data_IF_641567437955
#
_entry.id   IF_641567437955
#
_cell.length_a   1.000
_cell.length_b   1.000
_cell.length_c   1.000
_cell.angle_alpha   90.00
_cell.angle_beta   90.00
_cell.angle_gamma   90.00
#
_symmetry.space_group_name_H-M   'P 1'
#
loop_
_entity.id
_entity.type
_entity.pdbx_description
1 polymer ?
#
# COMPACT_ATOMS: atom_id res chain seq x y z
N UNK A 1 -5.74 -11.39 2.13
CA UNK A 1 -7.07 -10.85 1.80
C UNK A 1 -7.44 -10.92 0.68
N UNK A 2 -8.15 -12.11 0.43
CA UNK A 2 -8.98 -11.99 -0.50
C UNK A 2 -10.49 -11.39 -0.33
N UNK A 3 -11.00 -10.68 -2.03
CA UNK A 3 -12.48 -10.87 -1.72
C UNK A 3 -13.15 -8.86 -0.74
N UNK A 4 -11.75 -8.34 -0.57
CA UNK A 4 -12.12 -6.83 -0.23
C UNK A 4 -12.92 -6.26 -1.53
N UNK A 5 -14.28 -6.37 -1.89
CA UNK A 5 -15.23 -6.09 -2.68
C UNK A 5 -15.16 -6.67 -4.45
N UNK A 6 -16.23 -7.08 -4.49
CA UNK A 6 -16.06 -7.55 -5.80
C UNK A 6 -16.39 -5.84 -7.13
N UNK A 7 -15.50 -5.05 -7.03
CA UNK A 7 -15.06 -3.90 -7.70
C UNK A 7 -14.31 -3.96 -8.84
N UNK A 8 -13.57 -5.05 -8.68
CA UNK A 8 -12.68 -5.27 -10.20
C UNK A 8 -13.04 -6.53 -10.32
N UNK A 9 -12.96 -6.37 -11.78
CA UNK A 9 -13.37 -7.33 -12.98
C UNK A 9 -11.97 -8.60 -12.54
N UNK A 10 -12.08 -9.87 -12.91
CA UNK A 10 -11.38 -10.63 -12.49
C UNK A 10 -10.49 -10.94 -13.41
N UNK A 11 -8.94 -10.72 -13.31
CA UNK A 11 -8.27 -10.43 -13.96
C UNK A 11 -6.77 -9.33 -13.83
N UNK A 12 -7.22 -8.33 -13.04
CA UNK A 12 -6.59 -7.18 -13.10
C UNK A 12 -5.34 -6.98 -11.41
N UNK A 13 -5.00 -8.24 -10.77
CA UNK A 13 -4.57 -8.44 -9.50
C UNK A 13 -3.46 -9.59 -10.27
N UNK A 14 -2.64 -9.45 -11.50
CA UNK A 14 -1.48 -9.88 -11.48
C UNK A 14 -0.37 -9.30 -9.94
N UNK A 15 -0.82 -10.42 -9.10
CA UNK A 15 -0.15 -10.74 -8.09
C UNK A 15 1.35 -10.46 -7.77
N UNK A 16 1.78 -10.92 -8.84
CA UNK A 16 3.75 -10.83 -9.41
C UNK A 16 3.63 -9.30 -9.83
N UNK A 17 2.68 -8.32 -9.89
CA UNK A 17 3.21 -7.39 -9.97
C UNK A 17 3.00 -6.11 -8.72
N UNK A 18 3.26 -7.24 -7.63
CA UNK A 18 2.16 -6.25 -6.30
C UNK A 18 3.84 -6.33 -5.52
N UNK A 19 5.25 -5.32 -5.98
CA UNK A 19 5.98 -4.61 -4.95
C UNK A 19 5.57 -4.71 -3.17
N UNK A 20 6.93 -5.85 -2.81
CA UNK A 20 6.05 -5.44 -1.63
C UNK A 20 6.90 -4.71 -0.82
N UNK A 21 6.61 -4.18 0.53
CA UNK A 21 6.72 -3.43 1.19
C UNK A 21 8.33 -3.22 1.34
N UNK A 22 8.91 -4.21 1.71
CA UNK A 22 10.36 -4.27 1.56
C UNK A 22 11.07 -4.27 0.48
N UNK A 23 11.02 -4.35 -0.71
CA UNK A 23 11.35 -4.37 -1.97
C UNK A 23 11.26 -2.58 -2.13
N UNK A 24 9.94 -2.59 -2.33
CA UNK A 24 10.10 -0.64 -2.62
C UNK A 24 10.89 0.15 -1.20
N UNK A 25 11.24 -0.70 0.11
CA UNK A 25 12.12 0.46 0.67
C UNK A 25 13.47 0.48 0.48
N UNK A 26 13.30 -0.90 -0.23
CA UNK A 26 15.47 -1.10 -0.77
C UNK A 26 15.51 0.29 -2.20
N UNK A 27 14.08 -0.05 -3.08
CA UNK A 27 14.15 0.80 -4.10
C UNK A 27 14.24 2.70 -3.60
N UNK A 28 13.35 2.51 -2.45
CA UNK A 28 13.20 3.91 -1.86
C UNK A 28 14.69 4.40 -1.66
N UNK A 29 15.21 3.61 -0.60
CA UNK A 29 17.24 3.96 -0.44
C UNK A 29 18.20 4.29 -1.05
N UNK A 30 17.71 3.21 -2.33
CA UNK A 30 18.77 3.43 -3.17
C UNK A 30 18.28 4.74 -4.14
N UNK A 31 17.43 5.03 -4.40
CA UNK A 31 17.25 6.58 -4.75
C UNK A 31 17.63 7.79 -3.96
N UNK A 32 18.04 7.79 -2.77
CA UNK A 32 18.37 8.26 -1.70
C UNK A 32 17.13 8.89 -0.59
N UNK A 33 15.89 8.11 -1.00
CA UNK A 33 14.93 8.70 0.33
C UNK A 33 15.01 7.86 1.22
N UNK A 34 14.42 8.55 2.52
CA UNK A 34 14.40 8.05 4.06
C UNK A 34 12.99 7.68 3.94
N UNK A 35 12.40 6.19 4.50
CA UNK A 35 11.33 5.67 4.86
C UNK A 35 10.15 6.78 5.79
N UNK A 36 9.80 7.51 5.72
CA UNK A 36 9.04 8.02 7.17
C UNK A 36 8.15 7.30 7.68
N UNK A 37 7.49 6.51 6.62
CA UNK A 37 5.85 5.93 7.12
C UNK A 37 5.03 5.18 6.34
N UNK A 38 4.60 3.57 7.05
CA UNK A 38 4.05 3.17 6.49
C UNK A 38 2.71 2.71 6.54
N UNK A 39 1.81 2.72 5.91
CA UNK A 39 -0.07 2.71 6.21
C UNK A 39 -0.69 1.99 5.60
N UNK A 40 -1.97 1.03 5.94
CA UNK A 40 -2.71 0.34 5.25
C UNK A 40 -3.81 1.67 5.36
N UNK A 41 -4.40 1.20 4.31
CA UNK A 41 -5.83 2.16 4.07
C UNK A 41 -6.93 1.03 4.03
N UNK A 42 -8.19 0.92 4.66
CA UNK A 42 -9.55 0.42 5.15
C UNK A 42 -10.63 1.15 4.47
N UNK A 43 -11.57 0.88 3.76
CA UNK A 43 -12.88 1.50 3.06
C UNK A 43 -14.09 0.71 4.20
N UNK A 44 -14.60 1.49 4.52
CA UNK A 44 -16.29 1.31 4.91
C UNK A 44 -17.21 1.25 3.74
N UNK A 45 -17.44 0.17 3.75
CA UNK A 45 -18.98 0.29 2.64
C UNK A 45 -20.37 0.82 3.33
N UNK A 46 -20.47 1.04 4.44
CA UNK A 46 -21.58 1.52 5.14
C UNK A 46 -21.64 2.74 4.84
N UNK A 47 -20.42 3.31 5.61
CA UNK A 47 -20.16 4.79 5.81
C UNK A 47 -19.64 5.11 4.57
N UNK A 48 -18.71 4.65 3.84
CA UNK A 48 -18.37 5.12 2.71
C UNK A 48 -16.91 5.58 2.53
N UNK A 49 -16.21 5.58 4.27
CA UNK A 49 -15.30 6.70 4.61
C UNK A 49 -14.02 5.88 4.58
N UNK A 50 -12.98 6.40 3.79
CA UNK A 50 -11.70 5.47 3.63
C UNK A 50 -10.79 6.27 5.34
N UNK A 51 -9.97 5.37 5.78
CA UNK A 51 -9.18 5.43 6.80
C UNK A 51 -7.95 4.87 6.86
N UNK A 52 -7.08 5.51 7.54
CA UNK A 52 -5.69 5.22 7.12
C UNK A 52 -5.38 4.19 8.48
N UNK A 53 -4.68 3.19 8.61
CA UNK A 53 -4.15 2.55 9.89
C UNK A 53 -3.26 1.40 9.96
N UNK A 54 -2.34 0.88 10.41
CA UNK A 54 -1.33 0.44 10.53
C UNK A 54 -1.33 -1.17 10.12
N UNK A 55 -2.45 -1.62 9.74
CA UNK A 55 -2.62 -3.03 8.49
C UNK A 55 -2.11 -2.60 7.68
N UNK A 56 -0.85 -3.08 7.06
CA UNK A 56 -0.32 -2.95 6.25
C UNK A 56 -0.40 -4.40 4.99
N UNK A 57 -1.43 -5.32 5.24
CA UNK A 57 -1.26 -6.94 4.78
C UNK A 57 -1.75 -6.69 3.48
N UNK A 58 -2.61 -6.15 3.24
CA UNK A 58 -3.62 -5.85 2.02
C UNK A 58 -3.51 -4.90 1.30
N UNK A 59 -3.30 -3.48 2.09
CA UNK A 59 -2.82 -2.67 1.09
C UNK A 59 -1.72 -1.75 1.59
N UNK A 60 -1.11 -0.57 1.08
CA UNK A 60 -0.23 0.17 1.91
C UNK A 60 0.10 1.43 0.86
N UNK A 61 0.45 2.43 1.79
CA UNK A 61 1.02 3.83 1.06
C UNK A 61 2.15 4.31 1.89
N UNK A 62 3.02 4.74 1.40
CA UNK A 62 4.38 5.23 1.98
C UNK A 62 4.49 6.63 2.13
N UNK A 63 4.79 7.21 3.07
CA UNK A 63 5.33 8.57 3.01
C UNK A 63 7.01 8.61 3.13
N UNK A 64 7.54 9.14 2.19
CA UNK A 64 9.27 9.09 2.26
C UNK A 64 9.66 10.82 2.01
N UNK A 65 10.76 11.31 2.76
CA UNK A 65 11.36 12.16 2.25
C UNK A 65 12.97 12.57 1.74
N UNK A 66 13.48 13.24 1.25
CA UNK A 66 15.16 13.58 1.34
C UNK A 66 15.65 13.97 2.07
N UNK A 67 16.72 13.70 2.77
CA UNK A 67 16.98 14.05 3.28
C UNK A 67 17.95 15.22 2.63
N UNK A 68 18.08 16.89 2.52
CA UNK A 68 18.34 17.63 1.89
C UNK A 68 19.76 18.38 2.45
#
# INVERSE_FOLDING_TARGET
>A
AEYVLRLLPRGTHDYAKFIKPAELAHFMRNAGLDLDAVKGMTYNPLTRIYSLNSDTSVNYMVASSRAD
#
